data_IF_760956279837
#
_entry.id   IF_760956279837
#
_cell.length_a   1.000
_cell.length_b   1.000
_cell.length_c   1.000
_cell.angle_alpha   90.00
_cell.angle_beta   90.00
_cell.angle_gamma   90.00
#
_symmetry.space_group_name_H-M   'P 1'
#
loop_
_entity.id
_entity.type
_entity.pdbx_description
1 polymer ?
#
# COMPACT_ATOMS: atom_id res chain seq x y z
N UNK A 1 -29.12 -45.56 4.78
CA UNK A 1 -28.41 -44.35 5.40
C UNK A 1 -28.73 -43.63 3.78
N UNK A 2 -28.96 -42.90 3.62
CA UNK A 2 -28.76 -41.97 2.53
C UNK A 2 -27.99 -40.39 3.01
N UNK A 3 -26.22 -40.70 2.53
CA UNK A 3 -25.35 -40.00 3.02
C UNK A 3 -25.84 -38.43 2.25
N UNK A 4 -26.92 -37.83 2.71
CA UNK A 4 -26.27 -36.53 1.85
C UNK A 4 -25.15 -35.52 2.31
N UNK A 5 -24.52 -34.97 1.18
CA UNK A 5 -23.56 -34.18 1.43
C UNK A 5 -24.06 -32.88 2.08
N UNK A 6 -22.79 -32.75 3.12
CA UNK A 6 -23.26 -30.93 3.65
C UNK A 6 -23.53 -30.22 2.47
N UNK A 7 -24.03 -29.12 2.03
CA UNK A 7 -23.81 -28.38 1.01
C UNK A 7 -22.42 -28.09 0.39
N UNK A 8 -20.92 -27.83 -0.26
CA UNK A 8 -20.40 -26.45 -0.14
C UNK A 8 -20.51 -25.74 0.95
N UNK A 9 -19.60 -25.53 1.83
CA UNK A 9 -19.07 -24.73 2.87
C UNK A 9 -18.95 -23.42 2.07
N UNK A 10 -19.26 -22.51 1.67
CA UNK A 10 -18.99 -21.19 1.38
C UNK A 10 -18.78 -20.61 2.20
N UNK A 11 -17.33 -20.14 1.72
CA UNK A 11 -16.47 -19.42 3.07
C UNK A 11 -16.98 -18.43 3.63
N UNK A 12 -17.97 -18.58 4.36
CA UNK A 12 -18.02 -17.52 5.46
C UNK A 12 -17.00 -16.63 6.31
N UNK A 13 -16.48 -15.58 6.30
CA UNK A 13 -15.26 -15.35 6.89
C UNK A 13 -15.33 -13.90 7.59
N UNK A 14 -15.71 -14.22 9.20
CA UNK A 14 -15.63 -13.30 10.10
C UNK A 14 -14.55 -12.51 10.76
N UNK A 15 -13.82 -11.57 10.36
CA UNK A 15 -12.91 -11.04 10.99
C UNK A 15 -13.22 -9.39 11.84
N UNK A 16 -12.38 -9.80 13.07
CA UNK A 16 -12.26 -8.10 13.46
C UNK A 16 -10.95 -7.59 13.12
N UNK A 17 -11.30 -6.74 12.83
CA UNK A 17 -9.44 -5.97 11.90
C UNK A 17 -8.93 -4.98 13.05
N UNK A 18 -9.38 -4.12 13.81
CA UNK A 18 -9.22 -3.02 14.82
C UNK A 18 -10.46 -2.54 15.92
N UNK A 19 -9.66 -2.01 16.81
CA UNK A 19 -10.06 -1.71 18.01
C UNK A 19 -9.48 -0.27 18.51
N UNK A 20 -10.47 0.22 19.04
CA UNK A 20 -10.29 1.56 19.72
C UNK A 20 -10.85 2.12 20.96
N UNK A 21 -10.62 2.71 21.47
CA UNK A 21 -11.19 2.97 23.34
C UNK A 21 -11.35 4.58 23.32
N UNK A 22 -12.74 4.41 23.74
CA UNK A 22 -12.55 6.02 24.09
C UNK A 22 -12.43 6.71 25.51
N UNK A 23 -12.42 7.84 25.75
CA UNK A 23 -12.05 8.05 27.53
C UNK A 23 -12.71 8.07 28.31
N UNK A 24 -14.15 7.09 28.24
CA UNK A 24 -14.91 6.69 29.05
C UNK A 24 -14.73 5.28 29.05
N UNK A 25 -14.01 4.36 28.47
CA UNK A 25 -13.91 3.26 28.19
C UNK A 25 -14.30 2.79 27.52
N UNK A 26 -15.66 2.79 26.41
CA UNK A 26 -16.05 2.38 25.58
C UNK A 26 -15.35 1.61 24.25
N UNK A 27 -15.57 0.66 23.88
CA UNK A 27 -14.82 -0.16 22.91
C UNK A 27 -15.39 0.13 21.75
N UNK A 28 -14.60 0.45 20.53
CA UNK A 28 -15.48 0.40 19.17
C UNK A 28 -14.51 -0.55 18.14
N UNK A 29 -14.64 -1.73 17.60
CA UNK A 29 -14.57 -2.44 16.51
C UNK A 29 -14.64 -2.52 15.47
N UNK A 30 -14.07 -2.60 14.74
CA UNK A 30 -14.33 -2.73 13.16
C UNK A 30 -13.50 -3.69 12.39
N UNK A 31 -14.19 -4.44 11.39
CA UNK A 31 -13.72 -5.30 10.47
C UNK A 31 -14.40 -5.49 9.50
N UNK A 32 -14.81 -6.49 8.82
CA UNK A 32 -15.86 -7.59 8.12
C UNK A 32 -16.31 -9.15 8.52
N UNK A 33 -17.68 -8.92 7.76
CA UNK A 33 -18.80 -10.58 8.09
C UNK A 33 -19.35 -10.59 6.99
N UNK A 34 -20.23 -11.65 7.18
CA UNK A 34 -20.56 -12.16 5.69
C UNK A 34 -21.42 -13.05 6.54
N UNK A 35 -22.79 -12.89 6.09
CA UNK A 35 -23.97 -13.45 6.17
C UNK A 35 -24.64 -12.84 7.21
N UNK A 36 -25.45 -13.05 8.17
CA UNK A 36 -26.62 -12.93 9.11
C UNK A 36 -25.32 -13.09 10.90
N UNK A 37 -25.05 -11.80 11.01
CA UNK A 37 -24.39 -12.38 12.79
C UNK A 37 -24.98 -11.63 13.75
N UNK A 38 -24.83 -11.70 14.64
CA UNK A 38 -25.06 -11.24 15.73
C UNK A 38 -24.08 -10.46 16.64
N UNK A 39 -24.05 -9.57 16.80
CA UNK A 39 -23.44 -8.46 16.83
C UNK A 39 -23.75 -7.63 18.58
N UNK A 40 -24.48 -8.56 19.48
CA UNK A 40 -24.83 -8.38 20.82
C UNK A 40 -24.08 -9.91 21.41
N UNK A 41 -22.86 -9.20 22.56
CA UNK A 41 -22.33 -10.20 23.00
C UNK A 41 -22.92 -10.54 24.24
N UNK A 42 -24.16 -10.35 24.84
CA UNK A 42 -24.92 -10.50 26.17
C UNK A 42 -25.82 -11.44 25.19
N UNK A 43 -27.41 -11.59 26.55
CA UNK A 43 -28.07 -12.59 26.15
C UNK A 43 -28.93 -11.75 25.26
N UNK A 44 -29.01 -10.11 24.86
CA UNK A 44 -30.30 -10.30 23.50
C UNK A 44 -29.56 -10.47 22.39
N UNK A 45 -30.21 -10.60 20.84
CA UNK A 45 -29.85 -10.47 19.58
C UNK A 45 -29.92 -9.18 19.09
N UNK A 46 -28.81 -8.85 18.39
CA UNK A 46 -28.51 -7.34 17.40
C UNK A 46 -27.85 -8.21 16.14
N UNK A 47 -29.12 -8.42 15.48
CA UNK A 47 -28.49 -8.71 13.92
C UNK A 47 -27.75 -8.41 12.92
N UNK A 48 -27.13 -8.01 12.27
CA UNK A 48 -26.85 -7.39 11.18
C UNK A 48 -26.53 -7.92 10.12
N UNK A 49 -26.69 -7.98 8.67
CA UNK A 49 -27.26 -8.65 7.53
C UNK A 49 -26.08 -8.08 6.58
N UNK A 50 -25.49 -9.09 6.26
CA UNK A 50 -24.40 -8.64 5.05
C UNK A 50 -25.06 -8.89 3.50
N UNK A 51 -24.97 -7.57 2.63
CA UNK A 51 -25.48 -6.73 1.74
C UNK A 51 -25.14 -8.22 0.14
N UNK A 52 -23.89 -8.59 0.74
CA UNK A 52 -23.34 -9.65 -0.22
C UNK A 52 -23.97 -11.32 -0.15
N UNK A 53 -24.45 -11.83 -0.96
CA UNK A 53 -24.35 -13.72 -0.96
C UNK A 53 -22.81 -14.07 -0.93
N UNK A 54 -22.20 -14.53 0.53
CA UNK A 54 -21.22 -15.01 0.51
C UNK A 54 -20.08 -13.84 0.71
N UNK A 55 -20.53 -12.50 0.04
CA UNK A 55 -19.50 -11.86 0.08
C UNK A 55 -19.44 -10.88 1.24
N UNK A 56 -18.30 -10.46 2.51
CA UNK A 56 -18.40 -9.84 3.37
C UNK A 56 -18.69 -8.50 3.31
N UNK A 57 -19.41 -7.73 4.10
CA UNK A 57 -19.76 -6.50 4.48
C UNK A 57 -18.90 -5.53 5.44
N UNK A 58 -18.64 -4.27 5.83
CA UNK A 58 -17.97 -3.77 6.80
C UNK A 58 -19.15 -3.68 7.85
N UNK A 59 -18.69 -3.96 9.37
CA UNK A 59 -18.93 -3.41 10.41
C UNK A 59 -18.20 -2.32 11.37
N UNK A 60 -19.33 -1.82 12.04
CA UNK A 60 -18.52 -0.96 12.97
C UNK A 60 -19.48 -1.66 14.43
N UNK A 61 -19.34 -1.72 15.64
CA UNK A 61 -19.50 -1.97 16.45
C UNK A 61 -19.31 -1.40 17.73
N UNK A 62 -19.95 -1.18 19.22
CA UNK A 62 -19.55 0.06 20.00
C UNK A 62 -19.60 -1.18 21.15
N UNK A 63 -18.95 -1.58 21.87
CA UNK A 63 -19.42 -1.70 23.38
C UNK A 63 -19.01 -1.22 24.67
N UNK A 64 -19.97 -1.24 25.62
CA UNK A 64 -19.43 0.08 26.65
C UNK A 64 -18.25 -0.53 27.81
N UNK A 65 -17.87 0.07 28.47
CA UNK A 65 -16.60 -0.14 29.38
C UNK A 65 -16.65 -1.73 29.98
N UNK A 66 -17.53 -2.51 30.09
CA UNK A 66 -17.99 -3.54 30.72
C UNK A 66 -18.37 -4.63 29.40
N UNK A 67 -17.96 -3.90 28.20
CA UNK A 67 -18.27 -5.28 27.43
C UNK A 67 -19.85 -5.03 26.67
N UNK A 68 -20.79 -4.41 27.11
CA UNK A 68 -22.31 -5.05 26.99
C UNK A 68 -22.41 -3.82 25.73
N UNK A 69 -23.09 -4.35 24.62
CA UNK A 69 -23.84 -3.90 23.66
C UNK A 69 -24.24 -2.59 23.59
N UNK A 70 -23.64 -1.75 23.34
CA UNK A 70 -24.58 0.10 22.63
C UNK A 70 -24.96 -0.19 21.45
N UNK A 71 -24.24 -0.22 20.53
CA UNK A 71 -24.68 -0.25 19.17
C UNK A 71 -23.63 -0.79 18.03
N UNK A 72 -24.20 -1.32 16.63
CA UNK A 72 -23.78 -2.01 15.58
C UNK A 72 -24.11 -1.70 14.32
N UNK A 73 -22.95 -0.99 13.01
CA UNK A 73 -23.56 -0.46 12.13
C UNK A 73 -23.00 -1.02 11.34
N UNK A 74 -23.42 -1.50 9.74
CA UNK A 74 -23.02 -1.99 8.68
C UNK A 74 -23.05 -0.80 7.55
N UNK A 75 -22.53 -1.12 6.44
CA UNK A 75 -22.10 -0.81 5.01
C UNK A 75 -21.78 -1.46 4.35
N UNK A 76 -22.25 -1.55 2.88
CA UNK A 76 -21.64 -2.66 2.00
C UNK A 76 -22.23 -2.18 0.93
N UNK A 77 -21.92 -3.88 -0.47
CA UNK A 77 -22.27 -3.47 -1.59
C UNK A 77 -22.75 -5.18 -2.01
N UNK A 78 -23.12 -5.40 -3.11
CA UNK A 78 -23.28 -6.92 -3.76
C UNK A 78 -21.98 -7.87 -3.68
N UNK A 79 -21.31 -6.89 -3.33
CA UNK A 79 -19.49 -7.37 -3.62
C UNK A 79 -18.64 -7.34 -2.23
N UNK A 80 -17.59 -7.55 -2.24
CA UNK A 80 -16.44 -7.89 -0.86
C UNK A 80 -16.23 -6.39 -0.74
N UNK A 81 -16.78 -6.19 0.36
CA UNK A 81 -16.69 -4.78 1.62
C UNK A 81 -15.37 -5.06 2.67
N UNK A 82 -14.86 -4.21 3.07
CA UNK A 82 -13.91 -4.58 4.26
C UNK A 82 -12.97 -3.02 5.11
N UNK A 83 -13.62 -3.43 6.37
CA UNK A 83 -12.34 -2.11 7.33
C UNK A 83 -11.39 -2.70 8.25
N UNK A 84 -10.33 -2.14 7.74
CA UNK A 84 -9.02 -2.54 8.60
C UNK A 84 -8.34 -1.68 9.38
N UNK A 85 -8.96 -0.30 10.05
CA UNK A 85 -8.88 0.73 10.83
C UNK A 85 -9.75 1.23 11.45
N UNK A 86 -10.07 1.63 12.80
CA UNK A 86 -10.84 2.55 13.73
C UNK A 86 -9.99 3.66 14.03
N UNK A 87 -10.54 4.92 14.14
CA UNK A 87 -9.86 5.90 15.01
C UNK A 87 -10.84 6.31 15.77
N UNK A 88 -10.58 7.19 17.02
CA UNK A 88 -11.52 8.10 17.33
C UNK A 88 -10.90 9.71 17.68
N UNK A 89 -11.99 10.34 17.57
CA UNK A 89 -11.91 12.18 18.44
C UNK A 89 -11.88 11.95 19.79
N UNK A 90 -11.80 13.22 20.61
CA UNK A 90 -12.02 13.82 21.57
C UNK A 90 -13.49 13.37 22.04
N UNK A 91 -14.28 13.59 21.38
CA UNK A 91 -15.27 13.43 21.55
C UNK A 91 -16.68 12.44 21.32
N UNK A 92 -15.72 11.53 20.99
CA UNK A 92 -16.06 10.44 20.43
C UNK A 92 -16.57 9.91 19.37
N UNK A 93 -16.42 10.51 18.08
CA UNK A 93 -16.89 10.59 16.66
C UNK A 93 -15.92 9.13 16.21
N UNK A 94 -17.07 8.66 15.54
CA UNK A 94 -15.84 7.11 14.68
C UNK A 94 -15.58 7.55 13.78
N UNK A 95 -13.69 7.13 13.61
CA UNK A 95 -13.35 7.78 11.77
C UNK A 95 -12.82 6.27 11.76
N UNK A 96 -13.33 5.31 10.51
CA UNK A 96 -13.22 3.96 9.84
C UNK A 96 -12.53 4.10 8.31
N UNK A 97 -11.35 3.41 8.08
CA UNK A 97 -11.08 3.27 6.50
C UNK A 97 -10.80 1.92 6.37
N UNK A 98 -11.06 1.45 4.93
CA UNK A 98 -11.22 0.63 4.56
C UNK A 98 -11.16 0.42 3.24
N UNK A 99 -11.56 -0.68 2.16
CA UNK A 99 -12.08 -0.56 0.34
C UNK A 99 -13.51 -0.96 0.36
N UNK A 100 -13.88 -0.59 -0.79
CA UNK A 100 -15.32 -0.54 -0.96
C UNK A 100 -15.12 -1.09 -2.47
N UNK A 101 -16.54 -1.96 -3.20
CA UNK A 101 -16.82 -1.81 -4.37
C UNK A 101 -18.14 -1.94 -4.73
N UNK A 102 -18.23 -1.29 -6.02
CA UNK A 102 -19.68 -0.85 -6.60
C UNK A 102 -20.05 0.24 -5.76
N UNK A 103 -21.37 0.48 -5.71
CA UNK A 103 -22.02 1.30 -5.09
C UNK A 103 -22.13 0.93 -4.05
N UNK A 104 -22.14 1.73 -2.66
CA UNK A 104 -22.01 1.45 -1.42
C UNK A 104 -22.86 2.63 -0.68
N UNK A 105 -23.98 2.17 0.00
CA UNK A 105 -24.89 2.85 0.47
C UNK A 105 -23.78 3.72 2.46
N UNK A 106 -23.12 4.46 2.57
CA UNK A 106 -22.22 5.14 3.86
C UNK A 106 -22.95 5.24 4.86
N UNK A 107 -24.35 6.13 4.82
CA UNK A 107 -25.41 6.66 5.76
C UNK A 107 -26.27 4.62 6.44
N UNK A 108 -25.99 4.49 8.04
CA UNK A 108 -26.69 3.25 8.27
C UNK A 108 -27.67 3.79 9.06
N UNK A 109 -28.45 4.84 8.65
CA UNK A 109 -29.49 5.30 9.03
C UNK A 109 -30.49 5.48 7.88
N UNK A 110 -31.64 6.02 7.81
CA UNK A 110 -32.71 5.82 7.28
C UNK A 110 -32.57 6.97 5.48
N UNK A 111 -31.59 7.54 6.01
CA UNK A 111 -30.59 8.27 4.61
C UNK A 111 -29.96 7.62 4.11
N UNK A 112 -30.00 8.44 2.51
CA UNK A 112 -29.17 7.54 1.58
C UNK A 112 -27.54 8.06 1.66
N UNK A 113 -26.42 7.82 1.64
CA UNK A 113 -25.33 8.70 1.09
C UNK A 113 -24.19 7.63 0.21
N UNK A 114 -24.69 7.32 -1.42
CA UNK A 114 -24.38 6.21 -2.09
C UNK A 114 -22.67 7.15 -2.73
N UNK A 115 -21.48 6.16 -2.14
CA UNK A 115 -20.29 6.55 -2.47
C UNK A 115 -20.21 4.97 -3.67
N UNK A 116 -19.92 5.35 -5.37
CA UNK A 116 -19.83 4.05 -6.10
C UNK A 116 -18.15 4.23 -6.71
N UNK A 117 -17.61 3.14 -6.32
CA UNK A 117 -16.14 2.82 -6.69
C UNK A 117 -15.80 2.79 -7.65
N UNK A 118 -14.71 3.51 -8.90
CA UNK A 118 -14.35 3.87 -9.90
C UNK A 118 -13.33 3.21 -10.13
N UNK A 119 -13.08 2.43 -11.72
CA UNK A 119 -11.85 1.43 -11.57
C UNK A 119 -12.18 -0.10 -10.92
N UNK A 120 -11.38 -0.35 -9.75
CA UNK A 120 -11.71 -1.49 -9.12
C UNK A 120 -12.05 -0.93 -7.59
N UNK A 121 -11.49 -1.58 -6.87
CA UNK A 121 -11.41 -1.28 -4.95
C UNK A 121 -11.25 -0.10 -4.92
N UNK A 122 -11.87 0.79 -4.37
CA UNK A 122 -11.50 2.39 -3.91
C UNK A 122 -11.38 2.41 -2.41
N UNK A 123 -10.77 3.21 -2.08
CA UNK A 123 -10.44 3.71 -0.22
C UNK A 123 -11.60 4.45 0.28
N UNK A 124 -11.75 4.03 1.34
CA UNK A 124 -13.22 4.84 1.79
C UNK A 124 -12.63 5.74 3.40
N UNK A 125 -13.43 6.75 3.33
CA UNK A 125 -12.41 7.39 4.80
C UNK A 125 -14.33 7.66 5.34
N UNK A 126 -14.99 7.17 6.57
CA UNK A 126 -15.65 7.24 6.79
C UNK A 126 -16.12 8.09 8.22
N UNK A 127 -17.02 8.86 8.45
CA UNK A 127 -17.21 9.24 9.92
C UNK A 127 -18.57 9.36 10.86
N UNK A 128 -18.66 8.40 11.94
CA UNK A 128 -19.62 8.73 12.40
C UNK A 128 -19.51 9.61 13.80
N UNK A 129 -20.96 9.88 14.28
CA UNK A 129 -21.24 10.48 15.61
C UNK A 129 -20.90 9.65 16.86
N UNK A 130 -20.50 9.85 18.11
CA UNK A 130 -20.42 9.12 19.26
C UNK A 130 -21.39 7.55 19.34
N UNK A 131 -22.91 7.94 19.20
CA UNK A 131 -24.20 7.48 19.21
C UNK A 131 -23.93 6.42 17.14
N UNK A 132 -22.89 6.33 16.65
CA UNK A 132 -23.33 5.96 15.38
C UNK A 132 -24.12 6.61 14.45
N UNK A 133 -24.77 7.99 14.20
CA UNK A 133 -25.20 8.50 13.25
C UNK A 133 -23.96 8.89 12.22
N UNK A 134 -24.43 9.05 11.17
CA UNK A 134 -23.65 9.91 9.57
C UNK A 134 -23.43 10.61 10.43
N UNK A 135 -21.95 11.00 9.74
CA UNK A 135 -21.57 12.57 9.45
C UNK A 135 -21.16 12.92 8.06
N UNK A 136 -20.27 12.44 7.46
CA UNK A 136 -19.94 12.11 5.91
C UNK A 136 -19.36 10.58 5.95
N UNK A 137 -19.14 10.51 4.69
CA UNK A 137 -17.84 9.56 3.86
C UNK A 137 -17.27 10.42 2.59
N UNK A 138 -16.50 9.80 2.42
CA UNK A 138 -15.61 10.40 1.14
C UNK A 138 -14.74 9.09 0.67
N UNK A 139 -14.31 9.12 -0.50
CA UNK A 139 -13.80 8.34 -1.45
C UNK A 139 -12.57 8.47 -2.27
N UNK A 140 -11.40 7.76 -1.58
CA UNK A 140 -10.32 8.24 -2.37
C UNK A 140 -9.58 7.11 -3.18
N UNK A 141 -8.39 7.22 -4.21
CA UNK A 141 -7.67 6.35 -4.66
C UNK A 141 -8.86 6.06 -6.38
N UNK A 142 -9.77 7.11 -6.42
CA UNK A 142 -10.59 6.66 -7.66
C UNK A 142 -9.68 7.24 -8.82
N UNK A 143 -10.37 5.34 -10.27
CA UNK A 143 -9.96 5.53 -11.04
C UNK A 143 -8.99 4.65 -10.93
N UNK A 144 -8.51 4.19 -9.60
CA UNK A 144 -7.32 3.03 -9.30
C UNK A 144 -8.15 1.72 -9.41
N UNK A 145 -7.39 0.73 -10.52
CA UNK A 145 -7.39 -1.12 -10.59
C UNK A 145 -7.85 -1.59 -9.20
N UNK A 146 -7.13 -1.05 -7.96
CA UNK A 146 -7.24 -1.63 -6.05
C UNK A 146 -6.83 -0.46 -5.89
N UNK A 147 -7.17 0.22 -4.96
CA UNK A 147 -6.92 0.84 -3.61
C UNK A 147 -7.54 0.67 -2.39
N UNK A 148 -6.80 0.30 -1.07
CA UNK A 148 -7.31 -0.01 0.00
C UNK A 148 -6.72 0.70 1.46
N UNK A 149 -7.18 1.37 2.00
CA UNK A 149 -7.01 2.18 3.17
C UNK A 149 -6.85 1.32 4.36
N UNK A 150 -5.64 1.22 4.74
CA UNK A 150 -5.34 0.50 5.89
C UNK A 150 -4.78 0.50 7.37
N UNK A 151 -4.62 2.23 7.47
CA UNK A 151 -4.75 2.81 9.47
C UNK A 151 -5.48 4.22 8.74
N UNK A 152 -6.01 4.37 9.46
CA UNK A 152 -6.45 5.44 10.09
C UNK A 152 -5.96 6.02 11.36
N UNK A 153 -5.82 8.03 11.64
CA UNK A 153 -5.61 8.74 12.38
C UNK A 153 -6.25 9.95 12.45
N UNK A 154 -6.62 10.28 13.67
CA UNK A 154 -6.72 11.73 13.37
C UNK A 154 -6.07 12.50 14.80
N UNK A 155 -6.06 13.74 14.44
CA UNK A 155 -4.94 14.45 15.19
C UNK A 155 -6.36 15.51 15.79
N UNK A 156 -5.87 16.32 16.90
CA UNK A 156 -6.32 17.19 18.17
C UNK A 156 -7.20 18.62 17.76
N UNK A 157 -6.79 18.68 15.99
CA UNK A 157 -7.83 19.39 15.36
C UNK A 157 -8.87 18.89 14.39
N UNK A 158 -9.01 17.22 14.95
CA UNK A 158 -9.63 16.73 13.82
C UNK A 158 -9.22 16.37 12.45
N UNK A 159 -8.05 16.92 12.21
CA UNK A 159 -7.10 16.43 10.66
C UNK A 159 -7.46 14.68 10.95
N UNK A 160 -7.23 14.44 9.50
CA UNK A 160 -7.64 13.01 9.43
C UNK A 160 -6.08 12.76 8.69
N UNK A 161 -5.75 11.36 8.52
CA UNK A 161 -4.90 10.91 8.03
C UNK A 161 -4.82 9.49 7.62
N UNK A 162 -4.61 9.02 6.72
CA UNK A 162 -4.55 7.50 5.64
C UNK A 162 -3.52 7.12 5.38
N UNK A 163 -3.13 5.87 5.47
CA UNK A 163 -2.35 5.28 4.89
C UNK A 163 -2.71 3.94 4.48
N UNK A 164 -2.34 3.34 2.99
CA UNK A 164 -2.36 2.08 2.79
C UNK A 164 -1.83 2.48 1.57
N UNK A 165 -2.44 1.26 0.59
CA UNK A 165 -1.73 0.77 -0.58
C UNK A 165 -2.86 1.51 -2.08
N UNK A 166 -1.87 1.69 -3.27
CA UNK A 166 -3.05 1.68 -4.19
C UNK A 166 -2.10 1.00 -5.44
N UNK A 167 -3.04 0.82 -6.75
CA UNK A 167 -2.30 0.91 -8.64
C UNK A 167 -2.57 1.12 -8.78
N UNK A 168 -1.84 1.20 -9.82
CA UNK A 168 -1.99 1.87 -11.50
C UNK A 168 -2.58 3.49 -11.01
N UNK A 169 -3.28 4.49 -11.93
CA UNK A 169 -3.32 6.10 -10.93
C UNK A 169 -4.81 5.95 -10.46
N UNK A 170 -4.67 6.92 -9.47
CA UNK A 170 -6.01 6.87 -8.72
C UNK A 170 -6.06 8.36 -7.94
N UNK A 171 -7.29 8.99 -8.25
CA UNK A 171 -7.50 10.45 -7.56
C UNK A 171 -7.44 10.32 -6.39
N UNK A 172 -6.66 11.54 -5.36
CA UNK A 172 -6.50 11.61 -4.06
C UNK A 172 -7.39 12.32 -3.04
N UNK A 173 -8.11 13.42 -4.13
CA UNK A 173 -8.73 14.24 -3.34
C UNK A 173 -10.41 13.84 -3.74
N UNK A 174 -10.67 13.94 -2.45
CA UNK A 174 -12.37 13.15 -2.21
C UNK A 174 -13.69 14.15 -2.79
N UNK A 175 -13.19 15.41 -3.07
CA UNK A 175 -14.19 16.66 -3.36
C UNK A 175 -13.93 16.69 -4.70
N UNK A 176 -13.99 17.76 -5.79
CA UNK A 176 -14.11 18.11 -7.09
C UNK A 176 -13.24 18.52 -7.81
N UNK A 177 -11.92 18.57 -6.83
CA UNK A 177 -10.87 18.55 -7.34
C UNK A 177 -10.29 17.24 -8.32
N UNK A 178 -9.04 17.23 -8.43
CA UNK A 178 -8.56 16.32 -9.08
C UNK A 178 -6.81 16.08 -8.32
N UNK A 179 -6.96 15.16 -7.62
CA UNK A 179 -5.15 14.93 -6.95
C UNK A 179 -4.43 13.39 -7.36
N UNK A 180 -4.07 12.86 -8.35
CA UNK A 180 -3.80 12.42 -8.97
C UNK A 180 -2.39 11.63 -8.04
N UNK A 181 -2.08 10.72 -8.47
CA UNK A 181 -1.00 9.68 -7.67
C UNK A 181 -1.20 8.55 -8.90
N UNK A 182 0.40 8.34 -9.40
CA UNK A 182 0.24 6.96 -10.25
C UNK A 182 1.62 5.92 -9.38
N UNK A 183 1.21 4.82 -9.04
CA UNK A 183 2.11 3.61 -8.81
C UNK A 183 3.47 3.74 -9.73
N UNK A 184 4.26 3.20 -8.79
CA UNK A 184 5.55 2.95 -9.77
C UNK A 184 5.99 2.01 -10.07
N UNK A 185 5.19 0.86 -10.12
CA UNK A 185 5.74 -0.37 -10.29
C UNK A 185 4.11 -1.09 -10.18
N UNK A 186 3.94 -2.10 -9.50
CA UNK A 186 2.81 -3.10 -9.13
C UNK A 186 1.73 -2.04 -8.74
N UNK A 187 2.33 -1.66 -7.51
CA UNK A 187 1.85 -1.21 -6.05
C UNK A 187 2.69 -0.21 -5.40
N UNK A 188 1.86 0.91 -5.21
CA UNK A 188 2.60 1.66 -4.07
C UNK A 188 2.19 2.16 -2.93
N UNK A 189 2.57 2.84 -1.79
CA UNK A 189 2.06 3.14 -0.47
C UNK A 189 1.52 4.64 -0.64
N UNK A 190 0.51 4.79 -0.42
CA UNK A 190 0.03 6.43 -0.16
C UNK A 190 0.06 6.65 1.46
N UNK A 191 0.14 8.22 1.63
CA UNK A 191 -0.39 8.58 2.95
C UNK A 191 -0.95 10.02 2.30
N UNK A 192 -2.08 10.25 3.15
CA UNK A 192 -3.29 11.23 2.44
C UNK A 192 -3.40 11.98 3.68
N UNK A 193 -3.93 13.40 3.84
CA UNK A 193 -4.47 14.15 4.67
C UNK A 193 -5.51 14.60 4.37
N UNK A 194 -6.89 14.98 5.02
CA UNK A 194 -8.06 15.48 4.94
C UNK A 194 -8.27 16.63 6.56
N UNK A 195 -8.96 17.22 6.20
CA UNK A 195 -9.41 18.08 7.37
C UNK A 195 -10.04 17.79 8.01
N UNK A 196 -11.03 18.18 9.10
CA UNK A 196 -11.84 17.90 9.92
C UNK A 196 -13.56 17.82 9.39
N UNK A 197 -13.59 17.83 8.16
CA UNK A 197 -15.03 17.95 7.29
C UNK A 197 -14.57 17.00 6.23
N UNK A 198 -13.43 16.42 5.92
CA UNK A 198 -13.02 15.36 5.26
C UNK A 198 -12.62 15.64 3.54
N UNK A 199 -12.47 17.26 3.44
CA UNK A 199 -11.48 17.94 2.48
C UNK A 199 -10.20 17.51 2.04
N UNK A 200 -10.17 17.57 1.02
CA UNK A 200 -8.70 17.48 0.70
C UNK A 200 -7.17 18.18 1.30
N UNK A 201 -6.66 17.77 1.42
CA UNK A 201 -4.95 18.76 1.55
C UNK A 201 -3.96 18.86 1.46
N UNK A 202 -3.44 17.06 1.18
CA UNK A 202 -2.39 16.34 0.85
C UNK A 202 -2.17 15.46 0.55
N UNK A 203 -1.88 14.65 -0.59
CA UNK A 203 -1.49 13.29 -0.36
C UNK A 203 -0.07 12.87 -1.29
N UNK A 204 0.50 11.82 -0.60
CA UNK A 204 1.73 11.61 -1.17
C UNK A 204 1.89 10.16 -1.38
N UNK A 205 2.59 9.18 -2.18
CA UNK A 205 3.22 8.37 -2.60
C UNK A 205 4.65 7.56 -2.17
N UNK A 206 5.12 6.43 -1.92
CA UNK A 206 5.88 5.83 -1.50
C UNK A 206 6.29 4.73 -2.27
N UNK A 207 7.35 4.33 -3.17
CA UNK A 207 7.22 3.30 -4.26
C UNK A 207 8.46 3.10 -4.83
N UNK A 208 9.02 2.25 -5.49
CA UNK A 208 10.29 1.85 -6.19
C UNK A 208 10.14 1.92 -7.67
N UNK A 209 10.63 2.38 -8.43
CA UNK A 209 10.26 2.88 -10.02
C UNK A 209 11.03 1.05 -10.15
N UNK A 210 10.56 0.32 -10.40
CA UNK A 210 10.56 -0.63 -11.12
C UNK A 210 11.39 -0.26 -12.87
N UNK A 211 12.62 0.30 -12.93
CA UNK A 211 13.07 0.23 -14.45
C UNK A 211 13.27 -0.88 -14.83
N UNK A 212 12.02 -1.45 -16.27
CA UNK A 212 12.33 -2.45 -17.41
C UNK A 212 14.33 -1.65 -17.28
N UNK A 213 15.01 -2.83 -17.22
CA UNK A 213 16.41 -2.11 -17.68
C UNK A 213 16.35 -2.11 -19.51
N UNK A 214 16.60 -0.36 -19.70
CA UNK A 214 16.41 0.03 -21.12
C UNK A 214 16.74 -0.86 -21.96
N UNK A 215 16.64 -1.06 -23.31
CA UNK A 215 17.14 -1.72 -24.18
C UNK A 215 18.69 -1.46 -24.89
N UNK A 216 18.88 -0.42 -24.28
CA UNK A 216 20.54 -0.04 -24.26
C UNK A 216 21.00 -0.89 -23.36
N UNK A 217 20.67 -0.76 -22.25
CA UNK A 217 21.17 -1.06 -20.91
C UNK A 217 21.11 -2.89 -20.73
N UNK A 218 20.26 -3.41 -21.48
CA UNK A 218 20.08 -5.37 -21.89
C UNK A 218 21.03 -5.28 -22.73
N UNK A 219 21.09 -4.67 -24.00
CA UNK A 219 22.46 -4.60 -24.78
C UNK A 219 23.70 -3.96 -24.18
N UNK A 220 23.63 -3.34 -23.20
CA UNK A 220 25.25 -3.01 -22.33
C UNK A 220 25.34 -4.68 -21.83
N UNK A 221 24.20 -5.37 -20.82
CA UNK A 221 24.67 -6.42 -20.13
C UNK A 221 25.24 -7.01 -21.59
N UNK A 222 24.71 -7.48 -22.39
CA UNK A 222 25.07 -8.58 -23.77
C UNK A 222 26.18 -8.26 -24.21
N UNK A 223 26.76 -6.85 -24.43
CA UNK A 223 28.30 -6.69 -25.02
C UNK A 223 29.26 -6.89 -23.64
N UNK A 224 28.54 -6.75 -22.27
CA UNK A 224 29.64 -7.04 -21.42
C UNK A 224 29.40 -9.14 -21.73
N UNK A 225 28.80 -9.23 -21.64
CA UNK A 225 29.15 -10.81 -21.99
C UNK A 225 29.32 -11.29 -22.86
N UNK A 226 29.28 -10.97 -24.42
CA UNK A 226 30.01 -11.02 -25.39
C UNK A 226 31.81 -10.56 -25.11
N UNK A 227 32.11 -9.64 -24.21
CA UNK A 227 33.49 -9.16 -24.55
C UNK A 227 33.59 -9.93 -23.39
N UNK A 228 33.58 -10.39 -22.32
CA UNK A 228 33.58 -11.65 -21.51
C UNK A 228 33.92 -13.28 -22.27
N UNK A 229 33.26 -13.55 -22.97
CA UNK A 229 33.19 -14.93 -23.66
C UNK A 229 34.25 -14.77 -24.36
N UNK A 230 34.89 -13.82 -25.09
CA UNK A 230 35.63 -13.60 -26.17
C UNK A 230 37.04 -13.18 -25.24
N UNK A 231 36.97 -12.85 -24.32
CA UNK A 231 38.13 -12.99 -23.02
C UNK A 231 38.50 -14.37 -22.31
N UNK A 232 37.39 -15.10 -22.48
CA UNK A 232 37.42 -16.31 -21.76
C UNK A 232 37.74 -17.41 -23.13
N UNK A 233 38.10 -16.70 -23.98
CA UNK A 233 38.26 -17.91 -25.47
C UNK A 233 39.71 -17.64 -25.48
N UNK A 234 40.17 -16.43 -25.54
CA UNK A 234 41.32 -15.63 -25.30
C UNK A 234 42.48 -16.07 -24.12
N UNK A 235 41.73 -16.91 -22.78
CA UNK A 235 42.30 -17.11 -21.82
C UNK A 235 42.47 -18.71 -21.64
N UNK A 236 42.69 -19.71 -22.33
CA UNK A 236 43.60 -21.06 -22.37
C UNK A 236 45.17 -20.74 -21.86
N UNK A 237 44.94 -20.41 -20.91
CA UNK A 237 46.13 -19.82 -19.87
C UNK A 237 46.29 -19.61 -18.50
N UNK A 238 45.75 -20.79 -17.41
CA UNK A 238 45.40 -21.22 -16.62
C UNK A 238 46.35 -21.27 -15.35
N UNK A 239 46.59 -20.39 -14.74
CA UNK A 239 47.69 -20.50 -13.13
C UNK A 239 46.69 -19.87 -11.93
N UNK A 240 46.90 -20.58 -10.86
CA UNK A 240 46.31 -20.44 -9.60
C UNK A 240 46.92 -19.76 -9.09
N UNK A 241 46.47 -18.78 -7.26
CA UNK A 241 45.32 -19.71 -6.54
C UNK A 241 44.35 -18.67 -6.01
N UNK A 242 44.85 -17.62 -4.88
CA UNK A 242 43.64 -17.40 -3.97
C UNK A 242 43.92 -15.18 -4.19
N UNK A 243 42.95 -14.93 -3.56
CA UNK A 243 43.21 -13.21 -2.44
C UNK A 243 42.94 -12.22 -3.84
N UNK A 244 41.95 -11.97 -4.56
CA UNK A 244 41.70 -11.17 -6.14
C UNK A 244 42.58 -9.65 -5.72
N UNK A 245 43.38 -9.48 -7.30
CA UNK A 245 43.71 -8.34 -7.58
C UNK A 245 43.30 -9.03 -9.28
N UNK A 246 42.28 -7.97 -9.76
CA UNK A 246 41.50 -8.29 -11.16
C UNK A 246 42.45 -6.79 -12.38
N UNK A 247 43.55 -7.63 -12.80
CA UNK A 247 44.44 -7.03 -13.30
C UNK A 247 43.62 -6.93 -14.90
N UNK A 248 42.25 -5.97 -14.70
CA UNK A 248 42.28 -6.17 -16.37
C UNK A 248 43.18 -5.51 -17.53
N UNK A 249 43.63 -5.78 -18.95
CA UNK A 249 44.34 -5.65 -19.57
C UNK A 249 44.17 -4.50 -19.99
N UNK A 250 44.74 -3.44 -20.59
CA UNK A 250 44.56 -2.12 -21.21
C UNK A 250 43.16 -2.16 -22.15
N UNK A 251 42.43 -1.67 -21.90
CA UNK A 251 41.21 -1.47 -23.20
C UNK A 251 42.16 -0.15 -24.13
N UNK A 252 41.51 -0.19 -25.65
CA UNK A 252 42.27 0.57 -26.43
C UNK A 252 41.47 1.29 -25.99
N UNK A 253 42.37 2.48 -26.87
CA UNK A 253 42.10 3.86 -26.15
C UNK A 253 40.51 4.40 -27.12
N UNK A 254 40.37 3.53 -28.38
CA UNK A 254 38.53 4.03 -28.97
C UNK A 254 37.87 3.18 -28.44
N UNK A 255 38.09 2.63 -27.13
CA UNK A 255 37.30 1.83 -26.46
C UNK A 255 36.55 2.71 -25.56
N UNK A 256 37.37 3.36 -24.81
CA UNK A 256 37.87 3.80 -23.65
C UNK A 256 36.71 5.61 -24.14
N UNK A 257 37.09 5.91 -25.25
CA UNK A 257 36.44 7.35 -25.86
C UNK A 257 35.22 6.52 -26.13
N UNK A 258 34.67 5.42 -26.47
CA UNK A 258 33.47 5.30 -26.62
C UNK A 258 32.92 5.53 -25.13
N UNK A 259 33.21 4.81 -24.31
CA UNK A 259 32.64 4.32 -22.68
C UNK A 259 32.66 5.64 -22.26
N UNK A 260 33.66 7.01 -22.65
CA UNK A 260 33.61 8.12 -21.64
C UNK A 260 32.33 9.49 -22.66
N UNK A 261 32.32 8.64 -23.93
CA UNK A 261 30.97 9.50 -24.68
C UNK A 261 29.49 9.00 -24.31
N UNK A 262 29.37 7.57 -23.41
CA UNK A 262 27.87 6.98 -22.71
C UNK A 262 28.06 7.29 -21.38
N UNK A 263 28.91 7.55 -20.71
CA UNK A 263 28.73 8.00 -19.04
C UNK A 263 29.82 8.73 -19.14
N UNK A 264 29.45 10.39 -19.17
CA UNK A 264 30.75 10.92 -19.40
C UNK A 264 31.05 11.14 -17.77
N UNK A 265 30.36 11.10 -16.54
CA UNK A 265 30.36 10.91 -15.22
C UNK A 265 31.16 9.99 -14.49
N UNK A 266 31.97 9.17 -15.34
CA UNK A 266 32.88 8.11 -14.86
C UNK A 266 34.21 8.57 -15.60
N UNK A 267 35.00 8.69 -14.64
CA UNK A 267 36.20 8.94 -14.41
C UNK A 267 37.40 7.85 -14.56
N UNK A 268 37.86 7.49 -15.80
CA UNK A 268 38.99 6.71 -15.83
C UNK A 268 40.04 7.18 -15.76
N UNK A 269 41.14 6.25 -14.30
CA UNK A 269 42.54 6.41 -14.05
C UNK A 269 43.38 5.32 -15.17
N UNK A 270 43.96 6.57 -16.09
CA UNK A 270 44.70 5.23 -16.97
C UNK A 270 46.18 5.48 -16.19
N UNK A 271 46.51 4.13 -16.38
CA UNK A 271 48.01 3.42 -16.07
C UNK A 271 49.74 3.88 -16.92
N UNK A 272 49.40 5.31 -17.39
CA UNK A 272 50.55 5.98 -17.66
C UNK A 272 51.44 6.66 -17.01
N UNK A 273 52.79 6.50 -17.38
CA UNK A 273 54.06 7.05 -16.69
C UNK A 273 54.25 6.77 -15.57
N UNK A 274 55.13 5.80 -15.16
CA UNK A 274 56.01 5.16 -14.07
C UNK A 274 56.84 6.27 -14.19
N UNK A 275 57.02 7.40 -13.66
CA UNK A 275 57.91 8.50 -13.53
C UNK A 275 57.24 9.12 -12.51
N UNK A 276 58.06 9.14 -10.84
CA UNK A 276 57.13 9.43 -9.69
C UNK A 276 56.54 10.90 -9.72
N UNK A 277 55.76 10.48 -8.62
CA UNK A 277 55.76 11.76 -7.39
C UNK A 277 55.70 11.36 -6.04
N UNK A 278 56.62 11.67 -5.59
CA UNK A 278 56.68 11.23 -3.71
C UNK A 278 56.05 12.37 -3.35
N UNK A 279 54.79 12.70 -2.81
CA UNK A 279 54.80 13.23 -1.29
C UNK A 279 52.96 13.07 -1.03
N UNK A 280 52.69 12.62 -0.01
CA UNK A 280 50.94 12.52 0.27
C UNK A 280 50.69 11.26 1.20
N UNK A 281 51.57 10.57 2.10
CA UNK A 281 51.04 9.67 3.00
C UNK A 281 49.41 8.85 3.00
N UNK A 282 50.23 7.84 2.08
CA UNK A 282 49.55 6.54 2.17
C UNK A 282 50.23 5.32 1.43
N UNK A 283 51.33 4.36 1.63
CA UNK A 283 51.78 3.83 1.22
C UNK A 283 50.76 1.97 1.71
N UNK A 284 50.46 1.45 0.81
CA UNK A 284 50.01 0.30 1.07
C UNK A 284 50.69 -0.72 0.26
N UNK A 285 51.57 -1.55 0.71
CA UNK A 285 51.98 -2.79 0.04
C UNK A 285 51.54 -3.96 -0.71
N UNK A 286 52.07 -4.66 -1.92
CA UNK A 286 51.71 -5.62 -2.30
C UNK A 286 52.08 -6.97 -1.22
N UNK A 287 50.92 -7.99 -1.48
CA UNK A 287 51.94 -9.19 -1.13
C UNK A 287 50.87 -9.99 -2.33
#
# INVERSE_FOLDING_TARGET
MTGIMPPPYTSVSDEGRSISIDASGNIIITGNFTGTNDFDPGPAVYNLISSGTNNPDIFIAKLDATGNFVWAKQFGSTFVDGAYSVALDAVGNVYTTGYFFLTVDFDPGPAVYNLTAVGGYNIFVSKLDAAGNFIFAKQIGSGSTEARGQSIKVDASGNIYTTGMFFTTGDFDPGAGIYNLTALGDQDIFVSKLDASGNFLWAKQMGVQIRPLGMQEVRFLLMLQEIFIQQVILAELVILIPDQVFILKPLLIEEMLLFQSLMPEVIFYGWHNLEEPVFGNMMIWAI
#
